data_IF_461785796463
#
_entry.id   IF_461785796463
#
_cell.length_a   1.000
_cell.length_b   1.000
_cell.length_c   1.000
_cell.angle_alpha   90.00
_cell.angle_beta   90.00
_cell.angle_gamma   90.00
#
_symmetry.space_group_name_H-M   'P 1'
#
loop_
_entity.id
_entity.type
_entity.pdbx_description
1 polymer ?
#
# COMPACT_ATOMS: atom_id res chain seq x y z
N UNK A 1 2.61 -18.02 -6.42
CA UNK A 1 2.26 -17.22 -4.86
C UNK A 1 2.04 -15.75 -5.22
N UNK A 2 0.96 -14.56 -5.16
CA UNK A 2 1.52 -13.39 -6.22
C UNK A 2 1.86 -12.58 -4.76
N UNK A 3 3.15 -12.02 -4.79
CA UNK A 3 3.28 -10.81 -4.45
C UNK A 3 2.52 -9.75 -3.82
N UNK A 4 2.12 -9.34 -3.08
CA UNK A 4 1.64 -8.27 -2.92
C UNK A 4 2.55 -6.91 -2.23
N UNK A 5 2.41 -5.55 -2.47
CA UNK A 5 3.07 -4.81 -1.88
C UNK A 5 2.28 -4.06 -1.04
N UNK A 6 2.95 -3.39 0.22
CA UNK A 6 2.45 -1.79 0.64
C UNK A 6 3.09 -0.84 0.61
N UNK A 7 2.22 0.42 0.38
CA UNK A 7 2.85 1.73 0.31
C UNK A 7 3.04 2.34 1.74
N UNK A 8 4.11 2.74 1.66
CA UNK A 8 5.49 3.14 3.04
C UNK A 8 5.08 4.85 2.87
N UNK A 9 4.44 5.11 1.49
CA UNK A 9 4.33 6.85 1.49
C UNK A 9 3.02 6.64 0.48
N UNK A 10 2.69 8.05 0.39
CA UNK A 10 1.19 8.48 -0.38
C UNK A 10 1.72 8.22 -2.25
N UNK A 11 1.10 7.45 -2.65
CA UNK A 11 1.25 6.68 -4.58
C UNK A 11 0.34 7.36 -5.08
N UNK A 12 0.05 8.01 -6.08
CA UNK A 12 -0.97 8.31 -6.47
C UNK A 12 -2.56 8.25 -5.59
N UNK A 13 -2.94 7.04 -6.07
CA UNK A 13 -4.47 7.05 -5.55
C UNK A 13 -4.34 6.16 -4.02
N UNK A 14 -3.30 5.29 -4.07
CA UNK A 14 -2.62 4.74 -3.03
C UNK A 14 -1.95 5.53 -1.39
N UNK A 15 -2.69 5.33 -0.71
CA UNK A 15 -1.89 5.82 0.87
C UNK A 15 -1.35 5.20 1.52
N UNK A 16 -0.59 5.47 2.33
CA UNK A 16 0.46 4.60 3.23
C UNK A 16 -0.46 4.09 3.87
N UNK A 17 0.41 2.58 3.98
CA UNK A 17 -0.44 1.40 4.63
C UNK A 17 -1.54 0.66 3.90
N UNK A 18 -1.48 1.42 2.42
CA UNK A 18 -2.52 0.51 1.83
C UNK A 18 -1.57 -0.21 0.52
N UNK A 19 -2.55 -1.88 0.45
CA UNK A 19 -1.52 -2.70 -0.73
C UNK A 19 -1.86 -1.75 -2.03
N UNK A 20 -0.25 -1.89 -2.44
CA UNK A 20 -0.29 -1.84 -4.15
C UNK A 20 -0.15 -3.31 -5.13
N UNK A 21 -1.47 -3.17 -5.51
CA UNK A 21 -1.30 -4.40 -6.16
C UNK A 21 -1.72 -4.44 -8.05
N UNK A 22 -1.51 -3.52 -8.65
CA UNK A 22 -2.04 -3.21 -9.87
C UNK A 22 -1.26 -1.61 -10.46
N UNK A 23 -0.17 -2.19 -10.57
CA UNK A 23 1.44 -1.70 -11.12
C UNK A 23 2.21 -2.00 -12.15
N UNK A 24 2.49 -1.63 -12.81
CA UNK A 24 3.88 -2.54 -13.60
C UNK A 24 5.16 -3.10 -13.37
N UNK A 25 5.80 -3.78 -13.59
CA UNK A 25 6.57 -4.27 -12.37
C UNK A 25 8.02 -3.24 -12.83
N UNK A 26 8.29 -2.36 -13.75
CA UNK A 26 8.88 -1.67 -13.55
C UNK A 26 8.61 -0.66 -12.45
N UNK A 27 7.38 -0.02 -12.21
CA UNK A 27 7.15 0.98 -11.60
C UNK A 27 7.23 0.51 -10.14
N UNK A 28 6.80 -0.97 -9.76
CA UNK A 28 7.51 -1.66 -8.58
C UNK A 28 8.77 -1.36 -8.11
N UNK A 29 9.62 -2.32 -9.28
CA UNK A 29 10.63 -1.82 -8.80
C UNK A 29 11.67 -0.57 -8.26
N UNK A 30 11.06 0.58 -9.50
CA UNK A 30 11.60 2.01 -9.15
C UNK A 30 10.84 2.36 -7.61
N UNK A 31 9.82 2.14 -7.14
CA UNK A 31 9.15 2.11 -5.77
C UNK A 31 9.82 1.10 -4.44
N UNK A 32 10.40 0.42 -5.22
CA UNK A 32 11.14 -0.60 -4.40
C UNK A 32 12.13 0.13 -3.91
N UNK A 33 13.33 0.79 -4.62
CA UNK A 33 14.55 1.32 -4.66
C UNK A 33 14.03 2.34 -4.21
N UNK A 34 13.26 3.04 -3.87
CA UNK A 34 12.76 5.04 -3.70
C UNK A 34 12.46 4.46 -2.15
N UNK A 35 11.97 3.04 -1.37
CA UNK A 35 11.59 3.00 -0.60
C UNK A 35 10.64 3.17 0.04
N UNK A 36 9.78 3.41 -1.41
CA UNK A 36 8.18 4.34 -0.83
C UNK A 36 7.21 3.33 -0.95
N UNK A 37 7.53 1.92 -1.16
CA UNK A 37 6.50 0.19 -0.99
C UNK A 37 7.42 -0.42 -0.47
N UNK A 38 7.13 -1.76 0.07
CA UNK A 38 7.75 -2.65 1.25
C UNK A 38 6.96 -4.14 0.30
N UNK A 39 7.36 -5.33 0.06
CA UNK A 39 7.66 -6.24 -0.20
C UNK A 39 6.29 -7.04 1.07
N UNK A 40 5.36 -6.68 1.28
CA UNK A 40 4.31 -8.19 1.96
C UNK A 40 4.44 -9.57 1.87
N UNK A 41 5.46 -10.03 2.48
CA UNK A 41 6.10 -11.26 2.65
C UNK A 41 4.09 -12.18 3.71
N UNK A 42 3.73 -12.98 2.75
CA UNK A 42 2.28 -13.76 2.98
C UNK A 42 2.31 -14.10 4.42
N UNK A 43 3.53 -14.49 4.69
CA UNK A 43 3.77 -15.22 6.24
C UNK A 43 3.58 -14.37 7.21
N UNK A 44 3.38 -13.08 7.28
CA UNK A 44 3.38 -12.21 9.04
C UNK A 44 2.02 -11.78 8.66
N UNK A 45 1.47 -12.57 9.48
CA UNK A 45 -0.32 -11.91 10.03
C UNK A 45 0.32 -11.02 11.06
N UNK A 46 0.37 -9.65 10.87
CA UNK A 46 -0.20 -9.00 11.93
C UNK A 46 -0.28 -7.34 11.34
N UNK A 47 -1.40 -7.68 10.91
CA UNK A 47 -2.53 -7.07 12.67
C UNK A 47 -2.86 -5.08 12.08
N UNK A 48 -3.71 -4.72 11.52
CA UNK A 48 -4.70 -4.08 12.14
C UNK A 48 -4.08 -3.01 11.60
N UNK A 49 -4.85 -1.57 11.08
CA UNK A 49 -6.91 -0.92 10.81
C UNK A 49 -6.81 -0.52 9.46
N UNK A 50 -8.25 -0.85 8.60
CA UNK A 50 -8.53 -0.15 8.33
C UNK A 50 -8.92 1.51 8.79
N UNK A 51 -8.27 2.63 8.71
CA UNK A 51 -8.72 3.54 9.48
C UNK A 51 -9.82 4.20 8.01
N UNK A 52 -10.83 3.66 8.40
CA UNK A 52 -11.99 4.69 7.61
C UNK A 52 -12.14 5.31 8.81
N UNK A 53 -11.89 6.81 7.62
CA UNK A 53 -12.30 8.27 8.30
C UNK A 53 -13.28 8.46 7.96
N UNK A 54 -14.70 7.91 8.20
CA UNK A 54 -16.08 8.57 7.75
C UNK A 54 -15.84 10.16 7.20
N UNK A 55 -16.19 10.47 6.19
CA UNK A 55 -16.75 11.68 5.97
C UNK A 55 -17.41 12.58 7.28
N UNK A 56 -17.42 13.89 7.61
CA UNK A 56 -18.24 14.66 7.88
C UNK A 56 -19.09 15.28 6.80
N UNK A 57 -20.44 14.64 6.55
CA UNK A 57 -21.01 15.90 6.22
C UNK A 57 -21.64 16.63 6.77
N UNK A 58 -21.71 18.22 6.48
CA UNK A 58 -22.89 19.16 7.19
C UNK A 58 -22.97 19.46 5.74
N UNK A 59 -24.14 20.30 5.20
CA UNK A 59 -25.18 20.43 5.95
C UNK A 59 -25.20 21.73 5.38
#
# INVERSE_FOLDING_TARGET
MKMQYKALKPIGPWVKGQTVGDLPQEKIKQLLEDGVIETIKPDSKAEVKPKTKEVPANG
#
